data_IF_164238251252
#
_entry.id   IF_164238251252
#
_cell.length_a   1.000
_cell.length_b   1.000
_cell.length_c   1.000
_cell.angle_alpha   90.00
_cell.angle_beta   90.00
_cell.angle_gamma   90.00
#
_symmetry.space_group_name_H-M   'P 1'
#
loop_
_entity.id
_entity.type
_entity.pdbx_description
1 polymer ?
#
# COMPACT_ATOMS: atom_id res chain seq x y z
N UNK A 1 -25.96 12.27 -25.37
CA UNK A 1 -25.23 13.77 -24.74
C UNK A 1 -24.52 13.16 -23.52
N UNK A 2 -23.40 12.72 -23.09
CA UNK A 2 -22.89 12.50 -22.31
C UNK A 2 -22.50 13.27 -21.05
N UNK A 3 -22.70 13.60 -19.93
CA UNK A 3 -22.26 14.52 -18.59
C UNK A 3 -21.29 13.78 -18.18
N UNK A 4 -20.15 14.46 -18.56
CA UNK A 4 -18.82 14.20 -17.76
C UNK A 4 -18.51 15.32 -16.98
N UNK A 5 -19.03 15.41 -16.33
CA UNK A 5 -18.76 16.21 -14.73
C UNK A 5 -17.48 15.24 -13.87
N UNK A 6 -16.47 16.41 -14.12
CA UNK A 6 -15.41 15.73 -13.19
C UNK A 6 -14.62 17.14 -12.33
N UNK A 7 -15.08 17.68 -11.25
CA UNK A 7 -15.08 18.28 -9.94
C UNK A 7 -13.65 18.06 -9.73
N UNK A 8 -13.09 19.80 -9.93
CA UNK A 8 -12.15 20.10 -9.19
C UNK A 8 -12.22 20.02 -7.40
N UNK A 9 -10.89 18.98 -7.05
CA UNK A 9 -10.96 18.61 -5.64
C UNK A 9 -10.49 19.55 -5.07
N UNK A 10 -10.95 20.72 -4.87
CA UNK A 10 -10.95 21.64 -3.07
C UNK A 10 -10.13 20.83 -2.44
N UNK A 11 -9.38 21.45 -2.17
CA UNK A 11 -8.30 21.02 -0.27
C UNK A 11 -9.17 20.58 1.19
N UNK A 12 -9.05 19.79 1.10
CA UNK A 12 -10.12 18.97 2.45
C UNK A 12 -9.16 20.11 3.68
N UNK A 13 -9.98 19.90 4.42
CA UNK A 13 -9.72 20.92 6.07
C UNK A 13 -9.15 19.98 7.26
N UNK A 14 -8.03 20.40 8.03
CA UNK A 14 -7.58 20.42 9.11
C UNK A 14 -8.43 19.45 9.51
N UNK A 15 -8.70 18.07 9.74
CA UNK A 15 -9.28 17.00 10.85
C UNK A 15 -7.94 16.72 11.91
N UNK A 16 -8.42 17.32 12.76
CA UNK A 16 -8.06 16.47 14.48
C UNK A 16 -8.81 14.88 14.40
N UNK A 17 -7.44 14.24 14.65
CA UNK A 17 -7.74 13.55 14.99
C UNK A 17 -6.37 12.46 14.93
N UNK A 18 -6.10 11.55 15.83
CA UNK A 18 -4.68 10.94 16.36
C UNK A 18 -4.41 10.42 15.55
N UNK A 19 -3.11 10.71 14.84
CA UNK A 19 -2.92 10.44 13.78
C UNK A 19 -1.70 9.31 13.52
N UNK A 20 -2.16 8.34 13.01
CA UNK A 20 -1.72 7.41 12.60
C UNK A 20 0.14 7.48 11.67
N UNK A 21 0.67 7.02 11.47
CA UNK A 21 2.57 7.05 11.30
C UNK A 21 1.75 6.92 9.67
N UNK A 22 0.78 7.09 9.02
CA UNK A 22 0.64 7.34 7.73
C UNK A 22 -0.29 9.21 7.19
N UNK A 23 1.22 10.02 7.43
CA UNK A 23 0.59 11.39 7.14
C UNK A 23 0.14 11.47 5.91
N UNK A 24 -1.30 12.48 6.03
CA UNK A 24 -1.82 13.21 4.88
C UNK A 24 -1.66 12.56 3.23
N UNK A 25 -2.28 11.57 3.07
CA UNK A 25 -2.20 11.07 1.64
C UNK A 25 -1.35 10.54 0.95
N UNK A 26 0.16 10.83 1.04
CA UNK A 26 1.54 11.08 0.65
C UNK A 26 2.10 10.06 0.31
N UNK A 27 1.54 9.33 1.95
CA UNK A 27 2.28 7.60 2.82
C UNK A 27 1.54 6.75 2.64
N UNK A 28 1.81 5.37 2.72
CA UNK A 28 1.06 4.11 2.79
C UNK A 28 0.95 4.10 4.36
N UNK A 29 0.22 3.50 4.88
CA UNK A 29 0.02 3.52 6.34
C UNK A 29 -0.09 1.61 6.04
N UNK A 30 0.93 1.42 6.62
CA UNK A 30 1.21 -0.75 6.87
C UNK A 30 0.63 -1.01 8.18
N UNK A 31 -0.34 -1.82 7.50
CA UNK A 31 -0.36 -2.86 9.07
C UNK A 31 0.02 -4.21 9.56
N UNK A 32 0.42 -4.97 10.54
CA UNK A 32 0.77 -6.34 10.39
C UNK A 32 -0.43 -7.43 10.29
N UNK A 33 0.39 -8.24 9.66
CA UNK A 33 -0.57 -9.79 9.73
C UNK A 33 0.20 -10.55 10.07
N UNK A 34 -1.12 -11.79 10.61
CA UNK A 34 -0.14 -13.18 11.11
C UNK A 34 -0.14 -14.13 10.22
N UNK A 35 0.47 -15.08 10.90
CA UNK A 35 0.52 -16.11 9.47
C UNK A 35 -0.67 -17.04 9.31
N UNK A 36 -1.68 -16.70 9.78
CA UNK A 36 -3.05 -17.29 10.16
C UNK A 36 -4.36 -16.00 9.24
N UNK A 37 -3.30 -15.18 8.55
CA UNK A 37 -4.64 -13.79 7.70
C UNK A 37 -5.43 -13.05 8.63
N UNK A 38 -4.57 -13.29 10.18
CA UNK A 38 -5.60 -11.77 11.09
C UNK A 38 -4.68 -10.73 11.37
N UNK A 39 -5.47 -9.97 12.00
CA UNK A 39 -4.76 -8.50 12.12
C UNK A 39 -4.10 -9.47 13.53
N UNK A 40 -2.53 -8.77 13.81
CA UNK A 40 -1.51 -8.87 14.92
C UNK A 40 -2.35 -8.14 15.88
N UNK A 41 -2.21 -8.72 16.65
CA UNK A 41 -3.06 -7.94 18.45
C UNK A 41 -2.68 -6.75 18.54
N UNK A 42 -0.96 -6.28 17.99
CA UNK A 42 -0.20 -5.05 18.55
C UNK A 42 -0.70 -3.62 17.82
N UNK A 43 -0.77 -4.00 16.28
CA UNK A 43 -0.84 -3.00 15.18
C UNK A 43 -2.23 -2.65 14.93
N UNK A 44 -1.89 -1.35 14.49
CA UNK A 44 -3.49 -0.15 14.47
C UNK A 44 -4.00 -1.19 13.22
N UNK A 45 -5.24 -0.59 13.25
CA UNK A 45 -6.09 -1.22 11.92
C UNK A 45 -6.97 -0.06 11.91
N UNK A 46 -7.79 0.24 10.77
CA UNK A 46 -8.69 1.13 10.63
C UNK A 46 -8.62 2.01 8.82
N UNK A 47 -9.40 2.34 8.54
CA UNK A 47 -9.66 3.01 7.39
C UNK A 47 -8.55 3.77 7.02
N UNK A 48 -8.96 4.35 8.24
CA UNK A 48 -7.83 5.71 8.28
C UNK A 48 -6.28 5.73 8.47
N UNK A 49 -6.42 4.25 9.31
CA UNK A 49 -4.44 4.81 10.04
C UNK A 49 -4.03 3.47 9.28
N UNK A 50 -4.70 2.67 8.44
CA UNK A 50 -4.21 1.42 7.76
C UNK A 50 -4.48 1.48 6.30
N UNK A 51 -3.52 1.41 4.83
CA UNK A 51 -3.97 1.50 3.93
C UNK A 51 -3.79 -0.42 3.01
N UNK A 52 -2.60 -0.63 3.56
CA UNK A 52 -2.49 -2.26 3.27
C UNK A 52 -1.52 -3.04 4.24
N UNK A 53 -1.86 -4.02 4.76
CA UNK A 53 -1.13 -4.82 5.44
C UNK A 53 -0.16 -5.66 5.20
N UNK A 54 0.98 -6.01 5.80
CA UNK A 54 1.71 -6.93 5.13
C UNK A 54 2.18 -8.26 6.37
N UNK A 55 2.84 -8.76 6.12
CA UNK A 55 2.91 -9.98 7.22
C UNK A 55 4.14 -9.36 8.08
N UNK A 56 3.56 -9.33 9.70
CA UNK A 56 5.02 -8.72 10.25
C UNK A 56 5.08 -9.46 11.45
N UNK A 57 4.28 -10.43 11.39
CA UNK A 57 4.23 -11.31 12.88
C UNK A 57 5.09 -12.89 12.57
N UNK A 58 6.14 -13.31 13.72
CA UNK A 58 6.94 -14.16 13.61
C UNK A 58 8.06 -13.96 12.21
N UNK A 59 8.59 -12.81 11.73
CA UNK A 59 9.37 -12.38 10.95
C UNK A 59 10.39 -12.73 10.80
N UNK A 60 11.60 -13.52 10.75
CA UNK A 60 12.52 -14.50 10.66
C UNK A 60 13.43 -12.78 10.36
N UNK A 61 14.02 -12.27 11.02
CA UNK A 61 15.27 -11.50 10.41
C UNK A 61 16.96 -11.86 10.99
N UNK A 62 17.67 -11.03 10.06
CA UNK A 62 19.20 -11.16 10.81
C UNK A 62 18.94 -10.68 11.62
N UNK A 63 19.64 -10.82 13.06
CA UNK A 63 20.10 -10.41 14.62
C UNK A 63 21.96 -10.36 14.30
N UNK A 64 22.42 -8.91 14.91
CA UNK A 64 23.92 -9.12 15.30
C UNK A 64 24.35 -10.90 16.21
N UNK A 65 25.24 -11.51 15.61
CA UNK A 65 25.78 -12.66 16.26
C UNK A 65 25.49 -13.89 15.07
N UNK A 66 24.95 -13.74 14.14
CA UNK A 66 24.59 -14.97 13.47
C UNK A 66 23.14 -15.45 13.42
N UNK A 67 22.57 -15.05 14.44
CA UNK A 67 20.86 -15.76 14.56
C UNK A 67 20.06 -15.51 13.90
N UNK A 68 18.63 -16.15 14.02
CA UNK A 68 17.75 -15.79 12.91
C UNK A 68 16.51 -15.75 14.08
N UNK A 69 15.90 -15.10 15.19
CA UNK A 69 15.25 -15.30 15.98
C UNK A 69 14.03 -14.48 14.94
N UNK A 70 13.00 -14.94 14.95
CA UNK A 70 11.73 -14.42 14.78
C UNK A 70 10.96 -12.96 15.29
N UNK A 71 10.84 -12.57 14.96
CA UNK A 71 10.47 -11.10 15.56
C UNK A 71 9.13 -10.39 14.98
N UNK A 72 8.20 -9.89 15.55
CA UNK A 72 6.66 -9.39 15.31
C UNK A 72 6.96 -7.60 15.89
N UNK A 73 6.16 -7.00 14.51
CA UNK A 73 6.28 -5.70 14.41
C UNK A 73 5.84 -5.03 13.47
N UNK A 74 4.65 -3.89 13.31
CA UNK A 74 4.97 -3.19 11.85
C UNK A 74 6.14 -2.91 11.30
N UNK A 75 7.28 -2.58 11.96
CA UNK A 75 8.58 -1.72 11.53
C UNK A 75 8.79 -3.04 10.66
N UNK A 76 8.25 -4.32 10.34
CA UNK A 76 9.08 -5.85 9.31
C UNK A 76 7.90 -5.45 8.60
N UNK A 77 6.78 -4.94 8.38
CA UNK A 77 5.64 -5.09 7.62
C UNK A 77 6.17 -4.06 6.46
N UNK A 78 6.79 -3.10 7.19
CA UNK A 78 7.00 -1.66 6.63
C UNK A 78 8.24 -2.01 5.45
N UNK A 79 8.90 -2.64 5.41
CA UNK A 79 10.36 -2.77 4.66
C UNK A 79 9.61 -3.93 3.67
N UNK A 80 8.57 -4.61 3.53
CA UNK A 80 8.41 -5.79 2.68
C UNK A 80 7.29 -4.81 2.05
N UNK A 81 6.92 -3.94 2.15
CA UNK A 81 6.02 -3.18 0.92
C UNK A 81 7.16 -2.11 0.54
N UNK A 82 7.76 -1.51 1.34
CA UNK A 82 8.93 -0.87 0.41
C UNK A 82 9.91 -1.72 -0.18
N UNK A 83 10.57 -2.87 -0.51
CA UNK A 83 10.88 -3.43 -1.14
C UNK A 83 10.23 -4.46 -2.50
N UNK A 84 8.43 -4.41 -2.23
CA UNK A 84 7.82 -4.48 -3.38
C UNK A 84 7.63 -3.43 -4.19
N UNK A 85 7.41 -2.40 -3.53
CA UNK A 85 7.70 -1.36 -4.71
C UNK A 85 9.00 -0.73 -5.18
N UNK A 86 10.27 -0.67 -4.77
CA UNK A 86 11.31 -1.40 -5.41
C UNK A 86 11.50 -1.99 -6.58
N UNK A 87 10.96 -3.55 -6.55
CA UNK A 87 10.64 -4.78 -7.52
C UNK A 87 9.96 -4.00 -8.56
N UNK A 88 8.94 -3.11 -8.32
CA UNK A 88 7.91 -2.73 -9.53
C UNK A 88 8.71 -1.85 -9.63
N UNK A 89 9.68 -0.48 -9.30
CA UNK A 89 10.65 0.05 -9.91
C UNK A 89 11.22 -0.61 -11.07
N UNK A 90 12.19 -1.57 -9.99
CA UNK A 90 13.17 -2.46 -11.18
C UNK A 90 12.31 -3.30 -12.10
N UNK A 91 11.18 -3.68 -12.40
CA UNK A 91 10.36 -4.22 -13.47
C UNK A 91 10.31 -2.92 -14.54
N UNK A 92 9.96 -1.93 -14.05
CA UNK A 92 9.88 -0.96 -15.16
C UNK A 92 10.02 0.61 -14.49
N UNK A 93 11.19 1.40 -15.37
CA UNK A 93 11.87 2.27 -14.50
C UNK A 93 10.46 3.39 -14.54
N UNK A 94 9.96 3.55 -15.11
CA UNK A 94 8.81 4.87 -15.22
C UNK A 94 7.69 4.67 -14.53
N UNK A 95 7.76 4.09 -13.68
CA UNK A 95 6.36 3.81 -12.22
C UNK A 95 6.37 5.17 -11.63
N UNK A 96 5.35 6.34 -11.99
CA UNK A 96 5.17 6.61 -10.03
C UNK A 96 4.14 6.75 -9.20
N UNK A 97 4.55 7.62 -8.45
CA UNK A 97 4.15 7.08 -7.07
C UNK A 97 2.14 6.33 -7.32
N UNK A 98 1.65 7.12 -7.90
CA UNK A 98 0.51 7.10 -8.00
C UNK A 98 0.08 5.81 -8.79
N UNK A 99 0.87 5.42 -9.88
CA UNK A 99 1.05 4.09 -10.53
C UNK A 99 1.74 3.13 -8.86
N UNK A 100 2.54 2.90 -8.63
CA UNK A 100 2.78 2.20 -7.03
C UNK A 100 2.22 2.09 -6.54
N UNK A 101 0.66 3.12 -5.97
CA UNK A 101 0.18 2.84 -5.19
C UNK A 101 -1.08 1.68 -5.96
N UNK A 102 -1.33 2.27 -7.02
CA UNK A 102 -2.23 1.29 -7.94
C UNK A 102 -1.89 -0.11 -8.12
N UNK A 103 -0.78 -0.26 -8.06
CA UNK A 103 -0.82 -1.96 -8.26
C UNK A 103 -0.27 -2.47 -6.81
N UNK A 104 0.18 -1.58 -6.04
CA UNK A 104 -0.03 -2.22 -4.32
C UNK A 104 -1.49 -2.25 -3.96
N UNK A 105 -2.52 -1.58 -4.52
CA UNK A 105 -4.13 -1.79 -4.15
C UNK A 105 -4.27 -3.47 -4.77
N UNK A 106 -3.97 -4.07 -5.38
CA UNK A 106 -4.01 -5.10 -5.79
C UNK A 106 -3.51 -6.55 -5.06
N UNK A 107 -4.08 -5.93 -3.61
CA UNK A 107 -3.81 -6.65 -2.57
C UNK A 107 -4.67 -7.92 -2.20
N UNK A 108 -5.05 -9.09 -1.45
CA UNK A 108 -5.65 -9.98 -1.07
C UNK A 108 -6.57 -9.21 0.25
N UNK A 109 -8.03 -9.12 -0.16
CA UNK A 109 -8.73 -8.61 0.51
C UNK A 109 -8.90 -9.33 1.89
N UNK A 110 -8.49 -9.63 3.39
CA UNK A 110 -8.52 -10.47 4.51
C UNK A 110 -9.52 -10.19 5.30
N UNK A 111 -10.28 -9.07 5.75
CA UNK A 111 -10.80 -8.43 6.78
C UNK A 111 -11.22 -7.17 6.09
N UNK A 112 -12.74 -6.76 6.99
CA UNK A 112 -13.19 -5.10 6.18
C UNK A 112 -12.09 -4.17 7.09
N UNK A 113 -11.55 -4.20 8.00
CA UNK A 113 -10.81 -3.67 8.75
C UNK A 113 -9.25 -3.23 8.40
N UNK A 114 -8.77 -3.77 7.50
CA UNK A 114 -7.55 -3.81 6.60
C UNK A 114 -7.95 -3.90 5.12
N UNK A 115 -8.20 -1.92 4.82
CA UNK A 115 -8.50 -1.52 3.88
C UNK A 115 -8.50 -2.08 2.22
N UNK A 116 -7.00 -2.21 2.15
CA UNK A 116 -6.51 -3.01 0.84
C UNK A 116 -6.53 -4.47 0.99
N UNK A 117 -6.59 -4.92 2.44
CA UNK A 117 -6.08 -6.78 2.62
C UNK A 117 -4.40 -6.67 2.92
N UNK A 118 -3.91 -7.91 3.07
CA UNK A 118 -2.74 -8.00 2.43
C UNK A 118 -1.69 -8.50 1.22
N UNK A 119 -0.45 -7.69 1.36
CA UNK A 119 0.52 -7.35 0.18
C UNK A 119 0.40 -8.33 -0.20
N UNK A 120 0.18 -8.87 -1.77
CA UNK A 120 0.44 -9.78 -2.55
C UNK A 120 1.48 -9.16 -4.05
N UNK A 121 2.47 -9.67 -3.56
CA UNK A 121 4.09 -9.44 -4.71
C UNK A 121 3.83 -9.73 -6.52
N UNK A 122 2.85 -10.55 -6.24
CA UNK A 122 2.89 -11.18 -7.49
C UNK A 122 1.71 -10.26 -8.04
N UNK A 123 0.73 -10.38 -7.53
CA UNK A 123 -0.96 -9.90 -8.06
C UNK A 123 -0.44 -8.17 -8.53
N UNK A 124 0.28 -7.71 -7.61
CA UNK A 124 0.75 -6.27 -8.09
C UNK A 124 1.71 -6.11 -9.04
N UNK A 125 2.88 -7.03 -9.36
CA UNK A 125 3.67 -6.80 -10.57
C UNK A 125 3.02 -6.99 -11.70
N UNK A 126 2.07 -8.43 -12.18
CA UNK A 126 1.10 -8.37 -12.74
C UNK A 126 0.46 -7.50 -12.98
N UNK A 127 -0.17 -6.90 -12.13
CA UNK A 127 -0.94 -5.59 -12.42
C UNK A 127 -0.46 -4.43 -13.33
N UNK A 128 0.81 -4.42 -12.80
CA UNK A 128 1.94 -3.33 -13.27
C UNK A 128 2.24 -3.86 -14.66
N UNK A 129 2.91 -5.01 -14.62
CA UNK A 129 3.43 -5.73 -16.16
C UNK A 129 2.08 -5.22 -17.21
N UNK A 130 0.85 -5.73 -16.64
CA UNK A 130 -0.27 -5.73 -17.18
C UNK A 130 -0.81 -4.21 -18.23
N UNK A 131 -0.52 -3.23 -17.18
CA UNK A 131 -1.15 -2.15 -17.00
C UNK A 131 -0.72 -1.62 -18.72
N UNK A 132 0.31 -2.08 -19.49
CA UNK A 132 0.73 -1.74 -20.86
C UNK A 132 -0.65 -1.79 -21.73
N UNK A 133 -1.38 -1.33 -21.82
CA UNK A 133 -2.94 -2.40 -22.67
C UNK A 133 -4.22 -1.10 -22.41
N UNK A 134 -3.93 0.09 -21.33
CA UNK A 134 -5.08 1.47 -21.31
C UNK A 134 -4.89 2.48 -21.60
N UNK A 135 -3.99 2.97 -22.13
CA UNK A 135 -3.91 3.90 -23.23
C UNK A 135 -5.00 4.31 -24.05
N UNK A 136 -6.32 4.27 -23.35
CA UNK A 136 -7.50 4.76 -24.36
C UNK A 136 -8.08 5.88 -23.95
N UNK A 137 -7.74 7.18 -23.64
CA UNK A 137 -8.29 8.22 -23.52
C UNK A 137 -8.61 8.84 -21.83
N UNK A 138 -7.90 9.34 -21.43
CA UNK A 138 -8.65 10.16 -20.23
C UNK A 138 -7.99 11.35 -20.05
N UNK A 139 -8.95 12.55 -20.52
CA UNK A 139 -8.54 13.80 -20.87
C UNK A 139 -7.26 14.29 -19.82
N UNK A 140 -6.35 14.60 -20.23
CA UNK A 140 -4.94 15.60 -19.23
C UNK A 140 -5.83 16.87 -19.80
N UNK A 141 -6.91 17.29 -18.72
CA UNK A 141 -6.97 19.14 -18.74
C UNK A 141 -5.92 19.55 -17.90
N UNK A 142 -4.64 20.62 -18.60
CA UNK A 142 -4.03 21.13 -17.83
C UNK A 142 -5.16 22.60 -18.02
N UNK A 143 -5.24 22.84 -16.71
CA UNK A 143 -5.47 24.35 -16.54
C UNK A 143 -4.28 25.35 -16.87
N UNK A 144 -4.14 26.51 -17.45
CA UNK A 144 -3.53 27.79 -17.72
C UNK A 144 -4.77 28.36 -16.65
#
# INVERSE_FOLDING_TARGET
MATDSCPCRTSQPWHEGTKAAAFNGSVVGIASTTDWDTPSSFSNYGTTDAWIAAPGDYVISTFPGGTHPSASGTSFSSPLVAGTASLLISAKPSLNQKQAASALSHAVRLTPDLNHGRLDVYQAIAAWLNNSSSNSGSCSLFCW
#
